data_IF_514483899362
#
_entry.id   IF_514483899362
#
_cell.length_a   1.000
_cell.length_b   1.000
_cell.length_c   1.000
_cell.angle_alpha   90.00
_cell.angle_beta   90.00
_cell.angle_gamma   90.00
#
_symmetry.space_group_name_H-M   'P 1'
#
loop_
_entity.id
_entity.type
_entity.pdbx_description
1 polymer ?
#
# COMPACT_ATOMS: atom_id res chain seq x y z
N UNK A 1 0.82 -32.59 17.19
CA UNK A 1 0.86 -31.67 18.19
C UNK A 1 1.91 -31.54 18.96
N UNK A 2 3.14 -32.81 19.37
CA UNK A 2 4.22 -32.78 20.21
C UNK A 2 5.08 -31.94 19.04
N UNK A 3 5.34 -32.10 17.57
CA UNK A 3 6.03 -31.55 16.97
C UNK A 3 6.70 -29.93 17.03
N UNK A 4 5.54 -29.28 17.08
CA UNK A 4 5.32 -27.92 17.01
C UNK A 4 5.96 -27.42 18.61
N UNK A 5 5.60 -27.79 19.56
CA UNK A 5 6.60 -27.55 20.92
C UNK A 5 7.49 -27.86 20.63
N UNK A 6 8.39 -28.86 20.24
CA UNK A 6 9.90 -29.16 19.98
C UNK A 6 10.26 -28.04 19.03
N UNK A 7 9.80 -27.95 18.35
CA UNK A 7 10.32 -27.03 17.47
C UNK A 7 10.44 -25.56 18.42
N UNK A 8 8.85 -25.29 19.13
CA UNK A 8 9.16 -23.31 19.36
C UNK A 8 9.58 -23.53 20.47
N UNK A 9 10.09 -24.86 21.50
CA UNK A 9 10.69 -24.80 22.67
C UNK A 9 12.34 -24.75 22.23
N UNK A 10 12.74 -25.38 21.31
CA UNK A 10 13.77 -25.23 20.15
C UNK A 10 14.45 -23.91 20.20
N UNK A 11 13.48 -23.12 19.67
CA UNK A 11 13.80 -21.73 19.53
C UNK A 11 13.94 -21.02 20.49
N UNK A 12 12.86 -20.91 21.37
CA UNK A 12 13.11 -20.14 23.06
C UNK A 12 14.16 -20.75 23.63
N UNK A 13 14.61 -21.67 23.76
CA UNK A 13 16.03 -22.11 24.85
C UNK A 13 17.39 -21.25 24.07
N UNK A 14 17.64 -21.38 23.13
CA UNK A 14 18.53 -20.50 22.15
C UNK A 14 19.39 -19.16 23.01
N UNK A 15 18.36 -18.47 24.02
CA UNK A 15 18.29 -16.94 24.13
C UNK A 15 19.64 -16.12 23.55
N UNK A 16 19.42 -15.88 22.24
CA UNK A 16 20.50 -15.39 21.39
C UNK A 16 20.53 -13.53 21.11
N UNK A 17 21.32 -12.83 21.47
CA UNK A 17 21.49 -11.40 21.03
C UNK A 17 21.41 -11.55 19.27
N UNK A 18 21.49 -12.33 19.22
CA UNK A 18 21.24 -12.40 17.36
C UNK A 18 20.15 -11.96 16.66
N UNK A 19 18.93 -11.93 17.06
CA UNK A 19 17.43 -11.67 17.32
C UNK A 19 17.72 -10.29 15.85
N UNK A 20 18.23 -9.24 16.44
CA UNK A 20 18.90 -8.19 15.49
C UNK A 20 18.84 -8.30 14.06
N UNK A 21 19.74 -9.69 13.73
CA UNK A 21 20.30 -9.85 12.58
C UNK A 21 19.10 -10.75 11.51
N UNK A 22 18.35 -11.57 12.80
CA UNK A 22 17.60 -12.12 11.70
C UNK A 22 16.25 -11.59 11.33
N UNK A 23 15.45 -10.27 11.83
CA UNK A 23 15.20 -9.13 11.50
C UNK A 23 15.46 -8.38 9.82
N UNK A 24 16.63 -7.65 9.91
CA UNK A 24 17.10 -7.21 8.94
C UNK A 24 17.10 -8.36 7.36
N UNK A 25 17.87 -9.28 7.83
CA UNK A 25 17.71 -10.01 6.65
C UNK A 25 16.24 -10.91 6.29
N UNK A 26 15.46 -11.40 6.72
CA UNK A 26 13.97 -11.42 6.61
C UNK A 26 13.65 -9.90 6.11
N UNK A 27 13.73 -9.18 6.49
CA UNK A 27 13.43 -7.95 6.09
C UNK A 27 13.83 -7.66 4.56
N UNK A 28 15.04 -7.77 4.23
CA UNK A 28 15.84 -7.77 3.20
C UNK A 28 15.76 -8.38 1.83
N UNK A 29 14.76 -9.40 2.35
CA UNK A 29 14.34 -10.29 1.61
C UNK A 29 12.60 -10.34 1.76
N UNK A 30 11.93 -10.12 2.11
CA UNK A 30 10.73 -10.34 2.37
C UNK A 30 9.91 -8.85 1.90
N UNK A 31 10.43 -7.91 1.99
CA UNK A 31 9.78 -6.47 1.37
C UNK A 31 10.05 -6.36 -0.17
N UNK A 32 11.22 -6.82 -0.58
CA UNK A 32 11.28 -6.58 -2.03
C UNK A 32 10.77 -7.87 -2.93
N UNK A 33 10.44 -8.91 -2.54
CA UNK A 33 9.50 -10.14 -2.51
C UNK A 33 8.48 -9.87 -2.78
N UNK A 34 7.68 -8.81 -1.62
CA UNK A 34 6.36 -8.36 -1.40
C UNK A 34 6.07 -7.35 -2.50
N UNK A 35 7.01 -6.35 -2.70
CA UNK A 35 6.74 -4.92 -3.84
C UNK A 35 6.86 -6.11 -5.22
N UNK A 36 7.31 -6.77 -5.37
CA UNK A 36 7.66 -7.71 -6.39
C UNK A 36 6.30 -8.37 -7.22
N UNK A 37 5.81 -9.29 -5.72
CA UNK A 37 4.84 -9.85 -6.11
C UNK A 37 3.63 -8.92 -6.39
N UNK A 38 3.43 -7.78 -5.60
CA UNK A 38 2.14 -6.89 -5.68
C UNK A 38 2.67 -5.97 -7.27
N UNK A 39 3.77 -5.38 -7.46
CA UNK A 39 3.83 -4.87 -9.08
C UNK A 39 3.43 -6.13 -9.88
N UNK A 40 3.60 -7.37 -9.95
CA UNK A 40 3.12 -8.31 -10.97
C UNK A 40 1.65 -8.54 -11.21
N UNK A 41 0.94 -8.52 -10.02
CA UNK A 41 -0.40 -8.34 -9.98
C UNK A 41 -1.33 -7.07 -10.43
N UNK A 42 -0.97 -5.92 -9.99
CA UNK A 42 -0.79 -4.63 -10.38
C UNK A 42 -0.42 -4.07 -11.67
N UNK A 43 0.25 -4.80 -12.09
CA UNK A 43 1.03 -4.78 -13.64
C UNK A 43 -0.60 -5.06 -14.70
N UNK A 44 -1.66 -5.68 -13.98
CA UNK A 44 -2.86 -5.51 -14.83
C UNK A 44 -4.00 -4.86 -14.37
N UNK A 45 -3.81 -3.68 -13.69
CA UNK A 45 -4.85 -3.14 -12.71
C UNK A 45 -4.49 -1.32 -13.46
N UNK A 46 -3.59 -1.30 -13.01
CA UNK A 46 -2.50 -0.33 -12.19
C UNK A 46 -1.82 0.68 -13.84
N UNK A 47 -2.79 0.69 -14.72
CA UNK A 47 -2.90 1.92 -16.03
C UNK A 47 -4.06 3.53 -15.58
N UNK A 48 -4.49 2.97 -14.66
CA UNK A 48 -5.62 4.35 -13.73
C UNK A 48 -5.16 4.65 -12.82
N UNK A 49 -5.15 3.25 -11.49
CA UNK A 49 -4.90 3.81 -10.53
C UNK A 49 -3.41 4.63 -9.97
N UNK A 50 -2.27 4.70 -11.06
CA UNK A 50 -1.32 5.06 -10.78
C UNK A 50 -0.86 6.83 -11.29
N UNK A 51 -2.00 6.60 -12.05
CA UNK A 51 -1.46 8.56 -12.62
C UNK A 51 -2.19 9.20 -11.68
N UNK A 52 -3.24 9.02 -10.75
CA UNK A 52 -3.78 9.65 -9.56
C UNK A 52 -3.44 9.63 -8.07
N UNK A 53 -1.92 8.68 -7.88
CA UNK A 53 -1.22 8.67 -6.68
C UNK A 53 -0.32 9.43 -6.82
N UNK A 54 -0.09 9.97 -8.29
CA UNK A 54 1.61 10.61 -8.44
C UNK A 54 1.21 12.10 -8.56
N UNK A 55 -0.15 12.56 -8.84
CA UNK A 55 -0.96 13.46 -8.42
C UNK A 55 -0.76 13.92 -7.12
N UNK A 56 -1.47 13.23 -6.47
CA UNK A 56 -1.26 13.66 -5.07
C UNK A 56 0.09 13.90 -4.79
N UNK A 57 1.00 12.71 -4.74
CA UNK A 57 2.09 13.14 -4.01
C UNK A 57 2.54 13.93 -4.56
N UNK A 58 3.08 14.71 -5.81
CA UNK A 58 3.11 16.08 -6.01
C UNK A 58 2.60 17.11 -5.70
N UNK A 59 1.60 17.05 -5.38
CA UNK A 59 0.53 18.25 -4.78
C UNK A 59 1.06 18.39 -3.48
N UNK A 60 1.12 17.43 -2.64
CA UNK A 60 2.01 17.49 -1.33
C UNK A 60 3.36 17.84 -1.15
N UNK A 61 4.36 17.71 -2.55
CA UNK A 61 5.34 17.60 -2.25
C UNK A 61 5.31 19.18 -2.44
N UNK A 62 4.60 20.13 -3.14
CA UNK A 62 4.81 21.27 -3.22
C UNK A 62 4.13 22.18 -2.41
N UNK A 63 3.25 21.22 -1.53
CA UNK A 63 2.95 22.03 -0.13
C UNK A 63 4.21 22.15 0.48
N UNK A 64 4.70 20.47 1.01
CA UNK A 64 5.90 20.76 1.67
C UNK A 64 7.07 21.66 1.62
N UNK A 65 7.25 22.18 -0.06
CA UNK A 65 8.30 23.29 -0.38
C UNK A 65 7.84 24.58 0.55
N UNK A 66 6.57 24.98 0.36
CA UNK A 66 6.10 26.19 0.36
C UNK A 66 5.44 26.27 2.14
N UNK A 67 5.80 25.22 3.08
CA UNK A 67 6.02 25.05 4.42
C UNK A 67 7.32 25.88 4.91
N UNK A 68 8.69 24.54 4.06
CA UNK A 68 9.65 25.49 4.29
C UNK A 68 9.97 27.02 3.96
N UNK A 69 9.48 26.89 2.84
CA UNK A 69 9.99 28.33 2.65
C UNK A 69 9.25 29.33 3.44
N UNK A 70 7.99 29.38 4.87
CA UNK A 70 7.66 29.87 5.31
C UNK A 70 6.21 30.53 4.87
N UNK A 71 5.93 29.89 3.55
CA UNK A 71 4.49 30.77 3.00
C UNK A 71 3.47 30.33 3.21
N UNK A 72 3.73 28.75 3.85
CA UNK A 72 2.54 28.18 5.02
C UNK A 72 2.72 28.07 6.04
N UNK A 73 1.93 28.30 6.81
CA UNK A 73 1.80 28.44 8.69
C UNK A 73 1.80 26.79 8.55
N UNK A 74 1.79 26.26 10.00
CA UNK A 74 1.48 24.86 10.50
C UNK A 74 0.42 24.41 10.20
N UNK A 75 -0.76 25.45 10.42
CA UNK A 75 -2.29 25.12 10.87
C UNK A 75 -2.40 24.75 9.31
N UNK A 76 -2.14 25.86 8.41
CA UNK A 76 -2.36 25.93 7.04
C UNK A 76 -2.05 24.57 6.34
N UNK A 77 -1.06 24.15 6.86
CA UNK A 77 -0.77 22.82 5.92
C UNK A 77 -1.05 21.74 6.39
N UNK A 78 -1.39 21.23 7.76
CA UNK A 78 -2.32 19.89 8.37
C UNK A 78 -3.95 20.29 7.82
N UNK A 79 -4.33 21.49 7.93
CA UNK A 79 -5.75 21.73 6.62
C UNK A 79 -6.00 21.00 5.70
N UNK A 80 -5.03 21.57 4.68
CA UNK A 80 -4.80 21.03 3.57
C UNK A 80 -4.10 19.72 3.05
N UNK A 81 -3.15 19.64 3.89
CA UNK A 81 -3.06 17.87 3.90
C UNK A 81 -4.45 16.73 4.32
N UNK A 82 -5.50 16.89 5.13
CA UNK A 82 -6.19 16.04 5.44
C UNK A 82 -6.83 15.95 4.29
N UNK A 83 -7.54 17.41 3.76
CA UNK A 83 -8.70 17.74 3.02
C UNK A 83 -8.06 16.90 1.57
N UNK A 84 -6.63 16.82 1.37
CA UNK A 84 -6.17 16.15 -0.35
C UNK A 84 -6.07 14.57 0.50
N UNK A 85 -5.60 14.21 1.53
CA UNK A 85 -5.48 12.52 1.89
C UNK A 85 -6.96 12.05 1.62
N UNK A 86 -8.46 13.27 2.16
CA UNK A 86 -9.53 12.53 2.38
C UNK A 86 -9.92 12.29 0.58
N UNK A 87 -9.88 13.27 -0.07
CA UNK A 87 -10.00 13.50 -1.82
C UNK A 87 -9.60 11.94 -2.14
N UNK A 88 -8.22 12.32 -1.73
CA UNK A 88 -7.80 10.72 -2.35
C UNK A 88 -8.53 9.32 -1.86
N UNK A 89 -8.87 8.98 -0.92
CA UNK A 89 -9.98 8.14 -0.29
C UNK A 89 -11.05 7.91 -0.80
N UNK A 90 -11.46 8.92 -1.18
CA UNK A 90 -13.27 8.99 -1.54
C UNK A 90 -12.73 8.54 -2.91
N UNK A 91 -11.98 8.57 -3.68
CA UNK A 91 -11.74 8.59 -5.24
C UNK A 91 -11.52 7.50 -5.21
N UNK A 92 -10.70 6.73 -4.67
CA UNK A 92 -10.06 5.49 -4.86
C UNK A 92 -10.76 4.17 -3.91
N UNK A 93 -11.88 4.27 -3.29
CA UNK A 93 -12.67 4.20 -2.84
C UNK A 93 -14.00 3.95 -4.14
N UNK A 94 -14.14 5.04 -4.82
CA UNK A 94 -15.33 5.11 -6.07
C UNK A 94 -14.39 4.50 -6.94
N UNK A 95 -13.28 4.07 -7.01
CA UNK A 95 -12.56 3.55 -8.34
C UNK A 95 -12.54 1.74 -8.32
N UNK A 96 -12.47 1.42 -6.96
CA UNK A 96 -12.51 0.48 -6.24
C UNK A 96 -13.95 -0.43 -6.71
N UNK A 97 -15.24 0.22 -6.06
CA UNK A 97 -16.54 0.14 -6.61
C UNK A 97 -16.94 0.35 -8.08
N UNK A 98 -16.36 0.73 -9.30
CA UNK A 98 -16.49 1.18 -10.49
C UNK A 98 -15.77 -0.19 -11.00
N UNK A 99 -14.95 -0.81 -10.75
CA UNK A 99 -13.89 -1.48 -10.71
C UNK A 99 -14.22 -3.12 -11.00
N UNK A 100 -15.71 -3.15 -9.85
CA UNK A 100 -16.31 -4.35 -9.14
C UNK A 100 -17.42 -4.35 -10.53
N UNK A 101 -17.87 -3.07 -10.69
CA UNK A 101 -19.09 -3.10 -11.48
C UNK A 101 -19.05 -3.59 -12.85
N UNK A 102 -17.79 -2.91 -13.16
CA UNK A 102 -17.23 -3.49 -14.89
C UNK A 102 -17.14 -4.59 -14.77
N UNK A 103 -16.61 -5.43 -13.86
CA UNK A 103 -16.14 -7.10 -13.89
C UNK A 103 -17.72 -8.31 -14.09
N UNK A 104 -18.33 -7.68 -13.03
CA UNK A 104 -19.82 -8.02 -12.42
C UNK A 104 -20.55 -7.77 -14.26
N UNK A 105 -20.48 -6.87 -14.84
CA UNK A 105 -21.04 -6.46 -16.01
C UNK A 105 -20.72 -7.37 -16.91
N UNK A 106 -19.31 -7.54 -17.42
CA UNK A 106 -18.42 -8.71 -18.31
C UNK A 106 -19.24 -10.14 -18.08
N UNK A 107 -19.41 -10.44 -16.68
CA UNK A 107 -19.64 -11.82 -16.33
C UNK A 107 -21.07 -12.13 -16.93
N UNK A 108 -22.17 -11.08 -17.12
CA UNK A 108 -23.64 -11.38 -17.18
C UNK A 108 -23.59 -11.45 -18.51
N UNK A 109 -23.00 -10.44 -19.53
CA UNK A 109 -22.79 -10.90 -20.85
C UNK A 109 -22.47 -12.09 -21.61
N UNK A 110 -21.30 -12.44 -20.81
CA UNK A 110 -20.72 -13.58 -21.21
C UNK A 110 -21.45 -15.07 -20.80
N UNK A 111 -22.54 -14.88 -19.80
CA UNK A 111 -23.84 -15.78 -19.47
C UNK A 111 -24.79 -16.06 -20.48
N UNK A 112 -25.34 -14.91 -20.71
CA UNK A 112 -26.26 -14.60 -22.05
C UNK A 112 -25.61 -15.34 -23.17
N UNK A 113 -24.44 -15.58 -23.55
CA UNK A 113 -23.42 -15.55 -24.78
C UNK A 113 -23.48 -17.46 -24.72
N UNK A 114 -23.77 -17.67 -24.28
CA UNK A 114 -23.64 -19.41 -23.60
C UNK A 114 -24.92 -20.47 -24.36
#
# INVERSE_FOLDING_TARGET
MALTFLVGFGLLALGYWWFWIVFPIGFAGVLPAAIGLVRLYESRRSADDGETQSETAGALETLRQRYASGELTEEEFEEKVERLLETETITDARNTVAARREREAEADVESERS
#
